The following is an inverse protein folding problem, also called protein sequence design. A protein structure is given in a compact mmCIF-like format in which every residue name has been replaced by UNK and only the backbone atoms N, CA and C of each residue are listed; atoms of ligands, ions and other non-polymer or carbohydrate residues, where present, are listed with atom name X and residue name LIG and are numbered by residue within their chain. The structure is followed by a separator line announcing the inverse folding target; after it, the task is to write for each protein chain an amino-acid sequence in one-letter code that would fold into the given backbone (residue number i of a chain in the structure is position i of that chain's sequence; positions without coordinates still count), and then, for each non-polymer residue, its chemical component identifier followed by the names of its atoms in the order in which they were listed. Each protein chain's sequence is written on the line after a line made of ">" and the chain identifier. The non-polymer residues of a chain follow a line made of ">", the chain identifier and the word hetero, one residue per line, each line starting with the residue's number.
data_IF_397561576318
#
_entry.id   IF_397561576318
#
_cell.length_a   1.000
_cell.length_b   1.000
_cell.length_c   1.000
_cell.angle_alpha   90.00
_cell.angle_beta   90.00
_cell.angle_gamma   90.00
#
_symmetry.space_group_name_H-M   'P 1'
#
loop_
_entity.id
_entity.type
_entity.pdbx_description
1 polymer ?
#
# COMPACT_ATOMS: atom_id res chain seq x y z
N UNK A 1 -2.44 50.55 57.42
CA UNK A 1 -2.57 51.62 55.87
C UNK A 1 -2.42 50.77 54.58
N UNK A 2 -3.28 50.77 54.04
CA UNK A 2 -3.95 51.57 52.91
C UNK A 2 -3.55 52.03 51.53
N UNK A 3 -3.81 51.21 50.60
CA UNK A 3 -3.79 52.03 49.34
C UNK A 3 -2.56 52.30 48.64
N UNK A 4 -1.98 52.09 47.23
CA UNK A 4 -2.02 52.09 45.88
C UNK A 4 -1.45 51.14 44.72
N UNK A 5 -1.87 51.01 43.91
CA UNK A 5 -1.27 50.29 42.72
C UNK A 5 -1.10 51.49 41.94
N UNK A 6 -1.03 51.22 40.67
CA UNK A 6 -0.91 52.21 39.26
C UNK A 6 0.25 52.74 38.62
N UNK A 7 0.48 52.91 37.51
CA UNK A 7 0.96 52.32 36.37
C UNK A 7 1.95 52.61 35.17
N UNK A 8 2.38 52.22 33.92
CA UNK A 8 2.67 52.54 33.16
C UNK A 8 3.55 53.97 32.68
N UNK A 9 4.22 53.60 31.19
CA UNK A 9 4.41 52.61 30.32
C UNK A 9 5.72 52.92 29.63
N UNK A 10 5.99 51.71 28.62
CA UNK A 10 6.17 52.06 26.91
C UNK A 10 7.85 52.25 26.47
N UNK A 11 8.10 51.66 25.46
CA UNK A 11 7.75 50.54 24.65
C UNK A 11 8.95 50.02 23.83
N UNK A 12 9.14 49.00 23.52
CA UNK A 12 9.73 48.20 22.25
C UNK A 12 10.48 48.44 21.37
N UNK A 13 11.11 47.43 21.14
CA UNK A 13 10.94 46.94 20.04
C UNK A 13 12.08 45.49 19.80
N UNK A 14 11.74 43.80 19.68
CA UNK A 14 11.87 43.03 18.50
C UNK A 14 13.71 41.83 18.78
N UNK A 15 13.72 40.76 19.37
CA UNK A 15 13.27 39.90 18.13
C UNK A 15 13.82 38.66 18.79
N UNK A 16 12.88 37.80 19.36
CA UNK A 16 12.63 36.44 19.64
C UNK A 16 11.77 35.27 19.96
N UNK A 17 10.76 35.26 18.69
CA UNK A 17 9.68 34.83 18.76
C UNK A 17 9.74 33.23 18.69
N UNK A 18 8.64 32.47 19.76
CA UNK A 18 7.86 31.45 19.79
C UNK A 18 8.83 30.24 19.20
N UNK A 19 8.66 29.21 20.05
CA UNK A 19 9.24 28.19 20.10
C UNK A 19 8.15 27.37 21.15
N UNK A 20 6.81 27.77 21.64
CA UNK A 20 5.74 27.01 22.05
C UNK A 20 5.11 26.61 20.73
N UNK A 21 5.40 25.59 20.38
CA UNK A 21 4.84 24.62 19.12
C UNK A 21 4.26 23.49 20.09
N UNK A 22 2.60 23.96 19.87
CA UNK A 22 1.66 23.17 20.61
C UNK A 22 2.08 21.67 20.56
N UNK A 23 2.35 21.06 21.61
CA UNK A 23 2.22 19.86 22.50
C UNK A 23 0.87 19.38 22.68
N UNK A 24 0.37 19.30 21.02
CA UNK A 24 -0.95 18.47 21.40
C UNK A 24 -0.43 17.09 21.71
N UNK A 25 -0.82 16.35 22.49
CA UNK A 25 -0.95 14.91 23.23
C UNK A 25 -0.84 14.12 21.73
N UNK A 26 -0.47 13.53 21.37
CA UNK A 26 -0.12 12.60 20.49
C UNK A 26 -1.07 11.55 21.26
N UNK A 27 -2.48 11.56 20.45
CA UNK A 27 -3.63 10.59 21.53
C UNK A 27 -3.38 9.51 20.24
N UNK A 28 -2.97 8.28 20.98
CA UNK A 28 -2.64 7.28 20.33
C UNK A 28 -3.79 6.70 19.28
N UNK A 29 -3.30 6.95 17.97
CA UNK A 29 -4.54 6.36 17.22
C UNK A 29 -4.91 4.98 17.97
N UNK A 30 -6.67 4.88 18.08
CA UNK A 30 -6.70 3.93 18.70
C UNK A 30 -7.13 3.38 17.73
N UNK A 31 -6.53 1.78 17.16
CA UNK A 31 -6.92 0.75 16.06
C UNK A 31 -6.71 -0.20 17.25
N UNK A 32 -7.98 -1.06 16.29
CA UNK A 32 -8.20 -2.02 17.50
C UNK A 32 -7.07 -3.00 17.20
N UNK A 33 -6.88 -3.74 18.10
CA UNK A 33 -5.41 -4.82 17.86
C UNK A 33 -5.53 -5.58 16.91
N UNK A 34 -4.87 -6.19 16.29
CA UNK A 34 -5.31 -7.06 15.03
C UNK A 34 -5.24 -8.51 15.42
N UNK A 35 -4.64 -8.48 16.60
CA UNK A 35 -4.49 -9.84 16.93
C UNK A 35 -6.59 -10.34 17.44
N UNK A 36 -7.07 -9.28 17.66
CA UNK A 36 -8.41 -9.86 18.16
C UNK A 36 -9.58 -9.83 16.92
N UNK A 37 -9.40 -8.87 15.86
CA UNK A 37 -9.98 -8.49 15.21
C UNK A 37 -10.60 -9.48 13.94
N UNK A 38 -11.84 -9.32 13.49
CA UNK A 38 -11.67 -11.06 12.33
C UNK A 38 -11.18 -9.93 10.95
N UNK A 39 -11.68 -11.20 9.73
CA UNK A 39 -10.90 -10.53 8.70
C UNK A 39 -11.50 -9.23 8.19
N UNK A 40 -13.04 -9.05 8.45
CA UNK A 40 -13.92 -7.81 8.18
C UNK A 40 -13.09 -6.56 8.90
N UNK A 41 -13.21 -7.05 9.98
CA UNK A 41 -12.41 -5.86 11.01
C UNK A 41 -11.40 -5.28 10.82
N UNK A 42 -10.34 -6.50 10.06
CA UNK A 42 -9.17 -5.88 9.59
C UNK A 42 -8.96 -4.91 8.61
N UNK A 43 -9.82 -5.28 7.92
CA UNK A 43 -10.44 -4.30 6.47
C UNK A 43 -10.78 -3.41 6.76
N UNK A 44 -11.67 -3.09 7.32
CA UNK A 44 -12.36 -1.90 7.80
C UNK A 44 -11.27 -1.06 8.71
N UNK A 45 -10.20 -1.53 9.55
CA UNK A 45 -9.02 -1.01 9.93
C UNK A 45 -8.00 -0.67 9.09
N UNK A 46 -7.57 -1.18 7.98
CA UNK A 46 -6.72 -0.69 7.05
C UNK A 46 -7.75 0.80 6.21
N UNK A 47 -8.55 0.39 5.79
CA UNK A 47 -9.49 1.38 5.09
C UNK A 47 -9.49 2.83 5.70
N UNK A 48 -9.37 2.96 7.03
CA UNK A 48 -9.15 3.86 7.79
C UNK A 48 -8.21 4.63 7.82
N UNK A 49 -8.47 6.15 7.70
CA UNK A 49 -7.70 7.55 7.57
C UNK A 49 -7.04 6.87 8.83
N UNK A 50 -6.83 6.66 10.23
CA UNK A 50 -6.56 6.29 11.44
C UNK A 50 -5.20 5.16 11.11
N UNK A 51 -5.39 4.37 9.94
CA UNK A 51 -4.48 3.27 9.85
C UNK A 51 -2.91 3.90 8.96
N UNK A 52 -3.33 4.97 8.64
CA UNK A 52 -2.46 5.89 7.71
C UNK A 52 -1.30 6.51 8.38
N UNK A 53 -1.87 6.69 9.67
CA UNK A 53 -0.96 7.68 10.65
C UNK A 53 -0.07 6.77 11.81
N UNK A 54 -0.45 5.43 11.39
CA UNK A 54 0.18 4.65 12.40
C UNK A 54 1.81 4.02 11.72
N UNK A 55 2.68 4.16 13.23
CA UNK A 55 3.65 3.65 12.91
C UNK A 55 4.04 2.20 12.01
N UNK A 56 4.85 2.08 11.34
CA UNK A 56 5.64 1.16 10.11
C UNK A 56 5.16 0.06 10.53
N UNK A 57 5.62 -0.50 12.13
CA UNK A 57 6.14 -1.70 12.54
C UNK A 57 4.44 -2.47 12.90
N UNK A 58 3.73 -0.98 13.52
CA UNK A 58 2.18 -1.75 13.04
C UNK A 58 0.91 -1.66 12.47
N UNK A 59 1.25 -1.26 11.01
CA UNK A 59 0.93 -1.29 10.26
C UNK A 59 1.04 -2.66 9.61
N UNK A 60 2.50 -2.91 9.69
CA UNK A 60 3.27 -4.84 9.36
C UNK A 60 2.20 -5.73 9.83
N UNK A 61 1.89 -5.74 11.24
CA UNK A 61 1.11 -6.40 12.02
C UNK A 61 -0.22 -6.81 10.97
N UNK A 62 -0.56 -5.72 10.76
CA UNK A 62 -2.10 -5.96 10.04
C UNK A 62 -1.70 -6.72 8.73
N UNK A 63 -1.04 -6.35 7.83
CA UNK A 63 -0.57 -6.12 6.56
C UNK A 63 -0.03 -7.82 6.73
N UNK A 64 0.49 -8.58 7.90
CA UNK A 64 1.02 -10.22 7.55
C UNK A 64 -0.42 -10.92 7.88
N UNK A 65 -1.45 -10.20 8.11
CA UNK A 65 -2.64 -11.04 8.12
C UNK A 65 -3.52 -11.05 6.71
N UNK A 66 -3.04 -10.26 6.23
CA UNK A 66 -3.61 -9.87 4.77
C UNK A 66 -3.19 -11.18 4.09
N UNK A 67 -1.54 -10.34 3.90
CA UNK A 67 -0.82 -11.21 2.80
C UNK A 67 -0.71 -12.78 2.93
N UNK A 68 -1.50 -13.38 1.73
CA UNK A 68 -2.13 -15.08 2.00
C UNK A 68 -1.19 -15.64 1.55
N UNK A 69 -0.59 -16.32 2.73
CA UNK A 69 -0.51 -17.74 2.35
C UNK A 69 -1.51 -18.47 1.51
N UNK A 70 -2.72 -18.70 2.05
CA UNK A 70 -4.09 -18.72 1.84
C UNK A 70 -5.07 -18.19 0.48
N UNK A 71 -4.98 -18.36 -0.43
CA UNK A 71 -5.79 -17.84 -1.51
C UNK A 71 -7.75 -17.61 -1.13
N UNK A 72 -8.08 -18.25 -0.68
CA UNK A 72 -9.35 -18.36 0.13
C UNK A 72 -9.47 -17.09 0.75
N UNK A 73 -8.48 -17.19 2.31
CA UNK A 73 -8.65 -15.82 3.15
C UNK A 73 -8.28 -14.61 2.48
N UNK A 74 -7.58 -14.14 1.20
CA UNK A 74 -7.28 -13.15 0.62
C UNK A 74 -8.53 -12.38 0.04
N UNK A 75 -9.21 -13.95 -0.51
CA UNK A 75 -10.41 -13.25 -1.36
C UNK A 75 -11.83 -12.89 -0.26
N UNK A 76 -11.60 -13.06 0.49
CA UNK A 76 -12.95 -12.89 1.61
C UNK A 76 -12.31 -11.40 2.09
N UNK A 77 -11.44 -11.03 2.44
CA UNK A 77 -11.13 -9.42 2.68
C UNK A 77 -11.29 -8.63 1.47
N UNK A 78 -10.48 -9.21 0.32
CA UNK A 78 -11.15 -8.26 -0.52
C UNK A 78 -12.60 -8.20 -1.24
N UNK A 79 -13.45 -9.35 -0.96
CA UNK A 79 -14.73 -8.93 -0.85
C UNK A 79 -15.68 -8.60 0.19
N UNK A 80 -14.81 -7.87 1.43
CA UNK A 80 -15.53 -7.24 2.31
C UNK A 80 -15.10 -5.77 1.58
N UNK A 81 -14.18 -5.63 0.89
CA UNK A 81 -13.79 -4.02 0.59
C UNK A 81 -14.83 -3.48 -0.42
N UNK A 82 -15.42 -4.24 -1.51
CA UNK A 82 -15.73 -4.17 -2.54
C UNK A 82 -17.51 -3.84 -1.79
N UNK A 83 -18.03 -4.01 -0.73
CA UNK A 83 -18.88 -4.12 0.11
C UNK A 83 -18.67 -2.39 0.39
N UNK A 84 -17.71 -1.49 0.97
CA UNK A 84 -17.11 -0.51 1.39
C UNK A 84 -17.88 0.80 0.41
N UNK A 85 -17.54 1.82 0.82
CA UNK A 85 -17.57 3.18 -0.01
C UNK A 85 -16.13 3.21 -0.71
N UNK A 86 -16.29 4.24 -2.20
CA UNK A 86 -15.36 4.38 -2.69
C UNK A 86 -13.99 5.17 -2.24
N UNK A 87 -14.41 5.72 -1.23
CA UNK A 87 -13.03 6.42 -0.20
C UNK A 87 -12.66 5.42 0.70
N UNK A 88 -13.24 4.39 1.29
CA UNK A 88 -12.88 3.65 1.84
C UNK A 88 -12.28 2.72 1.12
N UNK A 89 -12.36 2.61 -0.11
CA UNK A 89 -11.62 1.40 -0.76
C UNK A 89 -10.18 2.16 -1.38
N UNK A 90 -10.42 3.17 -1.92
CA UNK A 90 -9.28 3.86 -1.89
C UNK A 90 -8.53 4.11 -0.70
N UNK A 91 -8.42 4.65 -0.09
CA UNK A 91 -8.10 4.30 1.26
C UNK A 91 -7.26 2.78 1.99
N UNK A 92 -7.70 1.83 1.36
CA UNK A 92 -7.77 0.52 1.66
C UNK A 92 -6.31 0.39 0.52
N UNK A 93 -6.51 0.48 -0.76
CA UNK A 93 -5.81 0.07 -1.86
C UNK A 93 -4.67 1.01 -1.46
N UNK A 94 -4.35 2.13 -1.42
CA UNK A 94 -3.29 3.17 -0.35
C UNK A 94 -2.63 2.55 0.15
N UNK A 95 -3.25 2.17 1.50
CA UNK A 95 -2.70 1.92 2.60
C UNK A 95 -1.72 0.22 2.56
N UNK A 96 -2.41 -0.61 1.70
CA UNK A 96 -1.69 -1.95 1.41
C UNK A 96 -0.50 -1.41 0.37
N UNK A 97 -0.36 -0.64 -0.39
CA UNK A 97 0.16 -0.48 -1.35
C UNK A 97 2.00 -1.10 -1.22
N UNK A 98 2.51 -0.55 -0.05
CA UNK A 98 3.65 -0.76 0.26
C UNK A 98 3.74 -2.22 0.58
N UNK A 99 2.55 -3.00 1.22
CA UNK A 99 2.49 -4.65 1.34
C UNK A 99 2.78 -5.29 0.23
N UNK A 100 1.79 -4.65 -0.95
CA UNK A 100 2.14 -5.24 -2.29
C UNK A 100 3.50 -5.54 -2.78
N UNK A 101 4.37 -3.96 -3.09
CA UNK A 101 5.19 -3.50 -3.70
C UNK A 101 6.52 -4.39 -2.63
N UNK A 102 6.23 -4.77 -1.25
CA UNK A 102 7.24 -5.46 -0.67
C UNK A 102 6.74 -7.32 -1.25
N UNK A 103 5.78 -7.69 -1.12
CA UNK A 103 5.47 -8.82 -1.72
C UNK A 103 6.41 -9.33 -3.14
N UNK A 104 5.32 -8.04 -4.13
CA UNK A 104 6.20 -8.66 -5.20
C UNK A 104 7.73 -8.35 -5.66
N UNK A 105 8.37 -7.76 -4.50
CA UNK A 105 9.87 -7.57 -5.00
C UNK A 105 10.48 -9.05 -4.46
N UNK A 106 9.86 -9.66 -3.56
CA UNK A 106 10.49 -10.97 -3.01
C UNK A 106 10.13 -11.72 -4.28
N UNK A 107 8.84 -11.82 -5.09
CA UNK A 107 9.04 -12.83 -5.74
C UNK A 107 9.81 -12.51 -7.41
N UNK A 108 10.27 -11.57 -7.29
CA UNK A 108 10.84 -11.17 -8.47
C UNK A 108 12.25 -11.81 -8.36
N UNK A 109 12.47 -11.31 -7.06
CA UNK A 109 14.11 -11.89 -6.13
C UNK A 109 14.39 -13.67 -6.21
N UNK A 110 12.89 -13.77 -5.72
CA UNK A 110 12.59 -15.76 -6.38
C UNK A 110 13.08 -15.97 -7.38
N UNK A 111 12.20 -15.56 -8.24
CA UNK A 111 12.55 -15.81 -10.05
C UNK A 111 13.67 -15.45 -9.82
N UNK A 112 14.55 -14.51 -10.01
CA UNK A 112 15.75 -14.10 -10.17
C UNK A 112 17.26 -15.41 -9.66
N UNK A 113 16.74 -15.60 -8.47
CA UNK A 113 17.38 -16.68 -7.43
C UNK A 113 17.27 -18.07 -7.97
N UNK A 114 16.30 -18.47 -9.10
CA UNK A 114 15.90 -20.12 -9.78
C UNK A 114 17.02 -20.09 -10.65
N UNK A 115 17.23 -21.39 -11.20
CA UNK A 115 17.89 -22.27 -12.32
C UNK A 115 16.72 -21.78 -13.85
N UNK A 116 16.75 -21.33 -14.75
CA UNK A 116 16.09 -21.41 -15.99
C UNK A 116 15.01 -22.44 -15.81
N UNK A 117 15.28 -23.52 -15.90
CA UNK A 117 14.43 -24.67 -15.66
C UNK A 117 13.16 -24.04 -14.83
N UNK A 118 13.42 -23.99 -13.98
CA UNK A 118 12.22 -23.27 -12.35
C UNK A 118 11.72 -22.13 -12.45
N UNK A 119 12.40 -21.78 -13.59
CA UNK A 119 11.86 -20.11 -13.91
C UNK A 119 10.58 -20.30 -14.70
N UNK A 120 10.84 -20.94 -16.00
CA UNK A 120 9.76 -21.34 -16.66
C UNK A 120 8.67 -21.74 -15.98
N UNK A 121 8.40 -22.88 -14.99
CA UNK A 121 7.35 -23.52 -14.38
C UNK A 121 7.17 -22.97 -13.27
N UNK A 122 7.69 -21.37 -12.32
CA UNK A 122 7.14 -20.69 -11.89
C UNK A 122 6.20 -19.32 -12.77
N UNK A 123 6.85 -19.18 -14.00
CA UNK A 123 5.99 -18.52 -14.82
C UNK A 123 5.27 -18.38 -14.73
N UNK A 124 4.43 -20.07 -15.47
CA UNK A 124 3.57 -20.52 -15.89
C UNK A 124 2.38 -20.58 -14.92
N UNK A 125 3.07 -21.09 -13.26
CA UNK A 125 2.20 -20.95 -12.35
C UNK A 125 1.33 -19.49 -11.66
N UNK A 126 2.60 -18.67 -12.35
CA UNK A 126 2.20 -17.05 -11.65
C UNK A 126 1.07 -16.81 -13.12
N UNK A 127 1.44 -16.86 -14.14
CA UNK A 127 0.51 -16.33 -15.41
C UNK A 127 -1.11 -17.24 -14.97
N UNK A 128 -1.31 -18.67 -14.83
CA UNK A 128 -2.58 -19.34 -14.10
C UNK A 128 -3.29 -18.61 -13.33
N UNK A 129 -2.59 -18.31 -11.80
CA UNK A 129 -2.99 -17.50 -10.95
C UNK A 129 -3.49 -16.03 -11.34
N UNK A 130 -2.99 -15.39 -12.71
CA UNK A 130 -3.37 -14.12 -12.96
C UNK A 130 -4.57 -14.22 -13.65
N UNK A 131 -4.12 -15.35 -14.70
CA UNK A 131 -5.35 -16.10 -15.76
C UNK A 131 -6.84 -15.85 -14.42
N UNK A 132 -6.98 -16.75 -13.72
CA UNK A 132 -7.73 -16.91 -12.37
C UNK A 132 -8.33 -15.69 -11.80
N UNK A 133 -7.45 -15.02 -11.32
CA UNK A 133 -7.65 -13.24 -11.31
C UNK A 133 -8.73 -12.78 -12.44
N UNK A 134 -8.20 -13.15 -13.28
CA UNK A 134 -9.12 -12.01 -14.48
C UNK A 134 -9.90 -12.96 -14.24
N UNK A 135 -10.49 -14.36 -14.60
CA UNK A 135 -11.95 -15.04 -14.86
C UNK A 135 -12.69 -14.79 -13.63
N UNK A 136 -12.62 -14.37 -12.46
CA UNK A 136 -13.25 -14.27 -11.24
C UNK A 136 -13.45 -12.99 -10.96
N UNK A 137 -13.81 -12.26 -11.81
CA UNK A 137 -14.13 -11.40 -11.87
C UNK A 137 -13.35 -9.92 -10.84
N UNK A 138 -12.49 -10.36 -10.13
CA UNK A 138 -11.58 -9.63 -9.39
C UNK A 138 -10.59 -9.15 -9.99
N UNK A 139 -10.56 -8.64 -10.79
CA UNK A 139 -9.58 -8.16 -11.77
C UNK A 139 -9.07 -6.82 -11.10
N UNK A 140 -7.65 -6.41 -10.47
CA UNK A 140 -7.14 -5.11 -10.05
C UNK A 140 -7.76 -4.26 -10.92
N UNK A 141 -7.08 -3.09 -10.36
CA UNK A 141 -7.08 -1.71 -11.76
C UNK A 141 -7.03 -2.49 -12.66
N UNK A 142 -7.96 -2.09 -13.69
CA UNK A 142 -7.63 -2.80 -15.30
C UNK A 142 -8.52 -4.17 -15.72
N UNK A 143 -9.59 -4.38 -14.87
CA UNK A 143 -10.16 -5.31 -15.52
C UNK A 143 -10.99 -5.04 -16.40
N UNK A 144 -11.55 -5.89 -17.70
CA UNK A 144 -12.83 -5.76 -18.71
C UNK A 144 -13.68 -4.79 -18.59
N UNK A 145 -14.33 -3.68 -18.61
CA UNK A 145 -14.92 -2.79 -18.18
C UNK A 145 -14.73 -1.66 -17.72
N UNK A 146 -13.41 -1.55 -17.18
CA UNK A 146 -12.87 -0.23 -16.32
C UNK A 146 -12.05 0.31 -17.53
N UNK A 147 -12.61 1.91 -17.66
CA UNK A 147 -11.82 2.30 -19.01
C UNK A 147 -10.57 2.68 -18.79
N UNK A 148 -9.84 3.14 -19.90
CA UNK A 148 -8.34 3.39 -20.01
C UNK A 148 -7.87 3.95 -18.35
N UNK A 149 -6.75 3.33 -17.74
CA UNK A 149 -6.63 3.70 -16.48
C UNK A 149 -6.12 5.24 -16.26
N UNK A 150 -6.38 6.50 -15.51
CA UNK A 150 -5.95 7.55 -15.80
C UNK A 150 -4.56 8.00 -15.77
N UNK A 151 -3.91 8.85 -16.60
CA UNK A 151 -3.01 9.02 -16.70
C UNK A 151 -2.13 9.00 -15.64
N UNK A 152 -0.76 8.57 -15.17
CA UNK A 152 -0.43 8.99 -13.84
C UNK A 152 0.01 10.43 -13.73
N UNK A 153 -0.02 10.92 -12.67
CA UNK A 153 0.42 12.07 -12.54
C UNK A 153 1.73 12.73 -12.42
N UNK A 154 2.55 13.94 -12.93
CA UNK A 154 3.79 13.55 -13.17
C UNK A 154 4.32 13.90 -11.63
N UNK A 155 4.10 14.43 -10.28
CA UNK A 155 4.49 13.70 -9.34
C UNK A 155 4.64 12.49 -8.74
N UNK A 156 4.03 11.75 -9.41
CA UNK A 156 3.76 10.36 -8.74
C UNK A 156 4.68 9.18 -9.71
N UNK A 157 5.25 9.96 -11.07
CA UNK A 157 5.87 9.43 -11.71
C UNK A 157 7.34 9.66 -11.07
N UNK A 158 7.63 10.57 -10.65
CA UNK A 158 8.65 11.41 -10.25
C UNK A 158 8.82 10.36 -9.42
N UNK A 159 8.11 10.70 -7.96
CA UNK A 159 8.53 9.52 -6.87
C UNK A 159 8.72 8.55 -7.48
N UNK A 160 7.96 7.76 -8.51
CA UNK A 160 8.45 6.68 -8.71
C UNK A 160 9.92 5.78 -9.12
N UNK A 161 10.25 6.89 -10.17
CA UNK A 161 11.74 7.10 -10.69
C UNK A 161 12.83 7.25 -9.56
N UNK A 162 12.88 7.94 -8.78
CA UNK A 162 13.39 8.48 -7.43
C UNK A 162 13.45 7.57 -6.22
N UNK A 163 12.40 6.91 -5.61
CA UNK A 163 12.72 6.08 -4.59
C UNK A 163 13.16 4.71 -4.94
N UNK A 164 12.94 4.15 -6.09
CA UNK A 164 13.62 3.11 -6.64
C UNK A 164 14.92 2.39 -6.94
N UNK A 165 15.17 1.94 -6.27
CA UNK A 165 16.58 1.48 -7.15
C UNK A 165 16.70 0.59 -8.57
N UNK A 166 18.08 1.65 -9.27
CA UNK A 166 17.55 1.07 -10.59
C UNK A 166 17.95 -0.53 -10.91
N UNK A 167 18.26 -1.40 -10.12
CA UNK A 167 18.74 -2.85 -10.16
C UNK A 167 17.57 -3.52 -10.11
N UNK A 168 16.76 -2.77 -8.82
CA UNK A 168 15.60 -3.56 -8.08
C UNK A 168 14.71 -3.48 -9.33
N UNK A 169 14.31 -2.21 -10.42
CA UNK A 169 14.01 -1.76 -11.26
C UNK A 169 13.85 -2.05 -12.50
N UNK A 170 15.34 -2.74 -12.69
CA UNK A 170 15.55 -3.57 -14.16
C UNK A 170 15.20 -4.79 -13.87
N UNK A 171 15.18 -5.42 -12.80
CA UNK A 171 14.81 -6.37 -12.40
C UNK A 171 12.81 -7.14 -12.52
N UNK A 172 12.22 -6.31 -11.92
CA UNK A 172 11.06 -6.03 -12.22
C UNK A 172 10.57 -5.76 -13.35
N UNK A 173 11.01 -5.11 -14.25
CA UNK A 173 10.81 -4.45 -15.87
C UNK A 173 11.27 -6.11 -16.54
N UNK A 174 12.00 -6.74 -16.27
CA UNK A 174 12.72 -7.95 -16.84
C UNK A 174 11.55 -9.11 -16.78
N UNK A 175 11.40 -8.99 -15.75
CA UNK A 175 10.29 -10.13 -15.08
C UNK A 175 8.64 -10.27 -15.38
N UNK A 176 8.49 -8.94 -15.85
CA UNK A 176 7.20 -8.68 -16.29
C UNK A 176 7.37 -9.15 -18.06
N UNK A 177 8.24 -8.66 -18.45
CA UNK A 177 8.27 -9.23 -20.03
C UNK A 177 8.91 -10.42 -20.05
N UNK A 178 9.75 -10.84 -18.97
CA UNK A 178 9.57 -12.86 -19.27
C UNK A 178 8.49 -13.43 -18.79
N UNK A 179 7.48 -12.92 -18.37
CA UNK A 179 5.96 -13.54 -18.05
C UNK A 179 5.34 -13.05 -19.34
N UNK A 180 5.19 -11.65 -20.21
CA UNK A 180 4.49 -11.89 -21.22
C UNK A 180 4.69 -12.61 -21.97
N UNK A 181 6.21 -12.24 -22.55
CA UNK A 181 6.30 -13.57 -23.18
C UNK A 181 6.65 -14.82 -23.23
N UNK A 182 6.36 -15.43 -21.86
CA UNK A 182 5.90 -16.64 -21.88
C UNK A 182 4.36 -16.91 -22.15
N UNK A 183 3.73 -15.95 -21.27
CA UNK A 183 1.76 -15.95 -22.09
C UNK A 183 1.87 -15.97 -23.78
N UNK A 184 2.35 -15.63 -24.30
CA UNK A 184 2.54 -15.10 -25.89
C UNK A 184 3.25 -16.62 -26.33
N UNK A 185 3.45 -17.11 -25.87
CA UNK A 185 4.20 -18.49 -25.96
C UNK A 185 3.22 -19.74 -26.00
N UNK A 186 2.76 -19.38 -24.83
CA UNK A 186 1.68 -20.41 -24.53
C UNK A 186 0.50 -20.40 -25.10
N UNK A 187 -0.31 -18.75 -25.78
CA UNK A 187 -1.19 -18.52 -26.75
C UNK A 187 -0.73 -19.38 -28.29
N UNK A 188 0.35 -18.54 -28.75
CA UNK A 188 0.42 -18.80 -29.80
C UNK A 188 1.03 -19.95 -30.54
N UNK A 189 1.47 -21.13 -29.19
CA UNK A 189 1.75 -22.66 -29.84
C UNK A 189 0.38 -23.50 -29.76
N UNK A 190 -0.56 -22.76 -29.89
CA UNK A 190 -2.62 -23.21 -29.87
C UNK A 190 -3.00 -23.25 -31.38
#
# INVERSE_FOLDING_TARGET
>A
MKIKYLVQAGAVVAIGTLSMVCYKPFSPVKVPDPKSLTQDGIAKAISSDSFSKLPQEKKDEYLEKITPADPEKGREIFASVEKMTDEEKKNFHENMRPAFQKMMQKRVDEYFAMTPEKKEEFLDREIERMNEMRKGGNGGPGGPGRGPPPKPDVQHLKNMFETQDPVTKAKMHQFFRDMHQRAERRTGNK
#
